data_IF_785882470499
#
_entry.id   IF_785882470499
#
_cell.length_a   1.000
_cell.length_b   1.000
_cell.length_c   1.000
_cell.angle_alpha   90.00
_cell.angle_beta   90.00
_cell.angle_gamma   90.00
#
_symmetry.space_group_name_H-M   'P 1'
#
loop_
_entity.id
_entity.type
_entity.pdbx_description
1 polymer ?
#
# COMPACT_ATOMS: atom_id res chain seq x y z
N UNK A 1 -49.23 -11.53 -8.26
CA UNK A 1 -48.95 -10.95 -9.53
C UNK A 1 -49.07 -9.04 -8.54
N UNK A 2 -48.19 -8.41 -7.69
CA UNK A 2 -48.32 -7.28 -8.06
C UNK A 2 -47.25 -6.33 -7.13
N UNK A 3 -46.68 -5.90 -7.83
CA UNK A 3 -44.89 -4.52 -7.65
C UNK A 3 -43.81 -4.36 -6.84
N UNK A 4 -42.85 -4.54 -6.68
CA UNK A 4 -42.02 -3.32 -7.25
C UNK A 4 -41.67 -2.94 -5.79
N UNK A 5 -40.54 -3.40 -5.49
CA UNK A 5 -39.65 -1.98 -4.94
C UNK A 5 -38.57 -2.16 -4.49
N UNK A 6 -36.95 -1.26 -5.19
CA UNK A 6 -35.73 -1.66 -4.26
C UNK A 6 -35.39 -1.43 -2.79
N UNK A 7 -34.74 -1.81 -2.72
CA UNK A 7 -34.09 -2.30 -1.29
C UNK A 7 -32.31 -2.74 -1.39
N UNK A 8 -31.77 -2.59 -2.13
CA UNK A 8 -30.47 -1.19 -1.56
C UNK A 8 -29.99 -1.80 -0.30
N UNK A 9 -29.79 -3.00 0.27
CA UNK A 9 -29.11 -3.49 1.25
C UNK A 9 -28.04 -2.99 1.60
N UNK A 10 -28.06 -1.83 1.72
CA UNK A 10 -26.93 -1.10 2.40
C UNK A 10 -25.57 -1.62 3.21
N UNK A 11 -24.83 -1.12 1.78
CA UNK A 11 -22.93 -0.96 2.16
C UNK A 11 -22.80 -0.47 3.06
N UNK A 12 -22.64 -1.35 4.26
CA UNK A 12 -21.94 -0.50 5.56
C UNK A 12 -20.06 -0.54 5.26
N UNK A 13 -20.27 0.57 4.33
CA UNK A 13 -18.75 1.04 4.17
C UNK A 13 -19.04 2.71 4.44
N UNK A 14 -18.54 2.18 6.13
CA UNK A 14 -17.90 3.41 7.17
C UNK A 14 -16.82 3.94 6.88
N UNK A 15 -16.58 4.60 5.54
CA UNK A 15 -15.26 5.23 5.42
C UNK A 15 -15.50 6.70 5.64
N UNK A 16 -15.89 6.81 6.82
CA UNK A 16 -15.63 8.48 7.43
C UNK A 16 -14.00 8.27 8.04
N UNK A 17 -13.18 8.91 7.23
CA UNK A 17 -11.64 9.88 7.94
C UNK A 17 -11.61 11.17 6.89
N UNK A 18 -11.98 12.54 7.42
CA UNK A 18 -11.90 13.31 6.90
C UNK A 18 -10.60 13.82 7.70
N UNK A 19 -9.52 13.86 7.06
CA UNK A 19 -8.52 14.98 7.50
C UNK A 19 -8.29 15.91 6.93
N UNK A 20 -8.77 16.65 7.65
CA UNK A 20 -8.40 18.46 8.08
C UNK A 20 -7.56 18.74 8.95
N UNK A 21 -6.17 18.23 8.12
CA UNK A 21 -4.81 18.80 8.86
C UNK A 21 -3.92 18.75 7.53
N UNK A 22 -2.99 20.36 7.70
CA UNK A 22 -1.68 19.99 6.72
C UNK A 22 -0.79 19.31 7.80
N UNK A 23 -0.29 18.29 6.92
CA UNK A 23 1.01 17.87 7.59
C UNK A 23 0.24 16.20 8.56
N UNK A 24 -0.64 16.29 8.68
CA UNK A 24 -0.89 15.11 9.34
C UNK A 24 -1.43 13.88 8.58
N UNK A 25 -1.25 12.81 8.78
CA UNK A 25 -1.44 11.45 7.76
C UNK A 25 -3.25 10.83 7.48
N UNK A 26 -3.23 10.84 6.63
CA UNK A 26 -4.76 11.05 6.04
C UNK A 26 -4.74 9.59 5.43
N UNK A 27 -5.71 8.73 5.41
CA UNK A 27 -6.36 7.71 4.87
C UNK A 27 -6.72 7.66 3.61
N UNK A 28 -5.85 7.19 2.78
CA UNK A 28 -6.48 7.11 1.17
C UNK A 28 -6.96 5.83 0.54
N UNK A 29 -7.87 6.27 -0.51
CA UNK A 29 -8.17 4.63 -1.24
C UNK A 29 -7.03 4.06 -1.77
N UNK A 30 -7.33 2.43 -0.96
CA UNK A 30 -6.47 1.46 -1.92
C UNK A 30 -5.99 0.90 -3.31
N UNK A 31 -7.05 1.55 -3.43
CA UNK A 31 -7.09 1.85 -5.01
C UNK A 31 -6.80 3.12 -5.97
N UNK A 32 -6.46 3.97 -5.39
CA UNK A 32 -5.31 4.94 -5.81
C UNK A 32 -4.20 4.71 -6.24
N UNK A 33 -3.84 5.44 -7.93
CA UNK A 33 -3.21 4.83 -8.33
C UNK A 33 -1.81 5.04 -8.41
N UNK A 34 -1.55 6.48 -7.14
CA UNK A 34 -0.18 6.65 -6.70
C UNK A 34 -0.04 5.92 -5.56
N UNK A 35 -0.73 4.89 -4.76
CA UNK A 35 -0.72 4.49 -3.57
C UNK A 35 0.16 2.90 -4.11
N UNK A 36 -0.84 2.54 -5.46
CA UNK A 36 -0.49 1.55 -6.03
C UNK A 36 0.97 1.78 -6.58
N UNK A 37 1.92 2.55 -7.46
CA UNK A 37 2.55 2.77 -7.78
C UNK A 37 3.54 2.45 -6.64
N UNK A 38 3.59 3.26 -6.10
CA UNK A 38 4.77 3.50 -4.63
C UNK A 38 4.72 2.00 -4.36
N UNK A 39 3.62 1.04 -3.88
CA UNK A 39 3.74 0.11 -2.91
C UNK A 39 4.65 -0.92 -4.46
N UNK A 40 4.35 -0.99 -5.80
CA UNK A 40 5.03 -1.48 -6.73
C UNK A 40 6.84 -0.94 -6.97
N UNK A 41 6.96 0.40 -6.92
CA UNK A 41 8.55 0.64 -6.09
C UNK A 41 9.04 0.25 -5.22
N UNK A 42 8.65 -0.08 -4.13
CA UNK A 42 8.60 -0.52 -2.70
C UNK A 42 9.16 -2.16 -2.85
N UNK A 43 7.94 -3.00 -3.83
CA UNK A 43 8.06 -3.86 -4.13
C UNK A 43 9.59 -4.70 -5.30
N UNK A 44 9.84 -3.77 -6.16
CA UNK A 44 11.12 -3.57 -6.91
C UNK A 44 12.04 -3.18 -6.46
N UNK A 45 11.99 -2.74 -5.50
CA UNK A 45 13.32 -2.54 -4.27
C UNK A 45 13.55 -3.77 -3.63
N UNK A 46 12.79 -4.37 -3.18
CA UNK A 46 12.90 -5.61 -2.39
C UNK A 46 13.38 -6.90 -3.29
N UNK A 47 12.82 -6.71 -4.97
CA UNK A 47 13.37 -7.92 -5.43
C UNK A 47 14.39 -7.64 -5.79
N UNK A 48 15.18 -6.27 -6.16
CA UNK A 48 16.55 -6.01 -6.60
C UNK A 48 17.59 -6.62 -5.34
N UNK A 49 17.22 -7.02 -4.43
CA UNK A 49 17.77 -7.84 -2.61
C UNK A 49 17.64 -9.18 -2.65
N UNK A 50 16.99 -9.39 -4.12
CA UNK A 50 17.00 -11.00 -3.66
C UNK A 50 18.26 -11.52 -4.18
N UNK A 51 18.27 -12.72 -3.51
CA UNK A 51 19.19 -13.81 -3.43
C UNK A 51 19.03 -15.07 -4.30
N UNK A 52 20.05 -15.54 -5.23
CA UNK A 52 19.43 -16.82 -5.48
C UNK A 52 19.15 -17.64 -5.52
N UNK A 53 18.03 -18.41 -5.94
CA UNK A 53 16.67 -19.18 -5.21
C UNK A 53 15.81 -18.48 -4.55
N UNK A 54 16.33 -17.15 -4.39
CA UNK A 54 14.51 -16.62 -3.89
C UNK A 54 13.74 -16.13 -5.07
N UNK A 55 12.24 -16.06 -4.93
CA UNK A 55 11.03 -15.86 -5.69
C UNK A 55 11.13 -14.09 -5.74
N UNK A 56 10.68 -13.90 -6.77
CA UNK A 56 10.16 -12.18 -6.68
C UNK A 56 8.72 -12.24 -5.98
N UNK A 57 8.69 -11.07 -5.41
CA UNK A 57 7.45 -10.51 -4.88
C UNK A 57 6.61 -10.09 -5.85
N UNK A 58 5.65 -10.45 -5.47
CA UNK A 58 4.23 -10.13 -6.43
C UNK A 58 3.00 -9.45 -5.37
N UNK A 59 2.66 -8.01 -5.78
CA UNK A 59 2.13 -7.32 -5.04
C UNK A 59 0.13 -8.16 -5.87
N UNK A 60 -0.46 -8.33 -4.21
CA UNK A 60 -1.98 -9.45 -4.54
C UNK A 60 -2.95 -8.47 -4.32
N UNK A 61 -2.90 -7.70 -3.12
CA UNK A 61 -4.05 -6.56 -2.72
C UNK A 61 -2.97 -5.71 -1.94
N UNK A 62 -3.16 -4.35 -2.19
CA UNK A 62 -3.24 -3.44 -1.13
C UNK A 62 -4.23 -2.91 0.21
N UNK A 63 -4.01 -3.33 1.20
CA UNK A 63 -4.70 -3.31 2.29
C UNK A 63 -5.48 -1.86 3.05
N UNK A 64 -4.21 -1.41 3.05
CA UNK A 64 -4.71 -0.10 3.67
C UNK A 64 -3.83 1.19 3.15
N UNK A 65 -3.46 2.35 3.15
CA UNK A 65 -2.71 3.46 2.77
C UNK A 65 -3.00 4.50 3.16
N UNK A 66 -2.01 5.25 3.63
CA UNK A 66 -2.26 6.60 4.33
C UNK A 66 -0.92 7.47 3.91
N UNK A 67 -1.55 8.69 3.43
CA UNK A 67 -0.81 9.50 3.12
C UNK A 67 -0.65 10.74 3.73
N UNK A 68 0.61 11.40 3.99
CA UNK A 68 1.20 12.44 4.56
C UNK A 68 1.84 13.74 4.14
N UNK A 69 1.49 14.97 3.83
CA UNK A 69 1.98 15.91 3.14
C UNK A 69 3.52 16.12 4.08
N UNK A 70 4.72 16.11 3.24
CA UNK A 70 6.41 16.57 3.80
C UNK A 70 6.80 17.08 3.08
N UNK A 71 8.22 16.88 2.77
CA UNK A 71 8.71 17.60 1.62
C UNK A 71 8.60 16.74 0.59
N UNK A 72 7.14 16.31 -0.03
CA UNK A 72 6.34 15.35 -0.91
C UNK A 72 5.79 14.94 -0.53
N UNK A 73 4.91 13.60 -1.09
CA UNK A 73 3.72 12.83 -0.40
C UNK A 73 4.24 11.43 0.07
N UNK A 74 4.51 11.75 1.43
CA UNK A 74 4.55 9.80 1.91
C UNK A 74 3.28 9.66 1.98
N UNK A 75 3.55 7.91 1.34
CA UNK A 75 2.70 7.03 1.51
C UNK A 75 3.50 6.13 2.00
N UNK A 76 2.17 5.48 3.71
CA UNK A 76 2.34 4.30 4.19
C UNK A 76 1.40 3.14 3.68
N UNK A 77 1.96 2.09 3.67
CA UNK A 77 1.42 0.74 2.70
C UNK A 77 1.21 -0.19 3.54
N UNK A 78 0.22 -1.21 3.82
CA UNK A 78 0.29 -2.43 4.12
C UNK A 78 -0.68 -2.81 2.82
N UNK A 79 -0.25 -4.09 2.58
CA UNK A 79 -0.25 -5.22 1.17
C UNK A 79 -0.17 -6.45 1.64
N UNK A 80 -0.74 -7.21 0.91
CA UNK A 80 -0.69 -8.54 0.95
C UNK A 80 0.67 -8.92 -0.48
N UNK A 81 1.18 -9.60 -0.31
CA UNK A 81 2.71 -9.80 -1.14
C UNK A 81 2.41 -11.44 -1.67
N UNK A 82 2.67 -11.83 -2.85
CA UNK A 82 3.27 -13.00 -3.32
C UNK A 82 4.22 -13.90 -2.94
N UNK A 83 5.53 -14.56 -2.43
CA UNK A 83 6.80 -14.40 -2.30
C UNK A 83 6.56 -16.49 -2.52
N UNK A 84 7.13 -16.36 -3.80
CA UNK A 84 6.53 -17.87 -4.23
C UNK A 84 5.04 -18.28 -4.22
N UNK A 85 5.41 -19.68 -3.53
CA UNK A 85 3.88 -20.06 -2.98
C UNK A 85 3.21 -19.76 -1.50
N UNK A 86 4.21 -18.56 -0.92
CA UNK A 86 3.65 -17.69 0.68
C UNK A 86 3.05 -16.38 0.07
N UNK A 87 1.63 -16.27 0.87
CA UNK A 87 1.43 -14.66 1.10
C UNK A 87 2.52 -14.11 2.18
N UNK A 88 2.59 -13.28 2.37
CA UNK A 88 3.33 -12.29 2.83
C UNK A 88 2.43 -10.82 3.45
N UNK A 89 2.15 -10.29 4.42
CA UNK A 89 1.79 -9.06 4.36
C UNK A 89 3.01 -8.36 4.99
N UNK A 90 3.28 -7.69 3.64
CA UNK A 90 4.41 -5.75 3.75
C UNK A 90 3.56 -4.31 4.13
N UNK A 91 4.74 -4.18 4.59
CA UNK A 91 4.82 -2.46 5.12
C UNK A 91 5.86 -1.94 4.27
N UNK A 92 5.52 -0.89 3.71
CA UNK A 92 5.93 -0.23 3.03
C UNK A 92 5.83 1.72 3.53
N UNK A 93 7.07 2.35 3.42
CA UNK A 93 6.73 3.80 3.58
C UNK A 93 7.66 3.83 2.44
N UNK A 94 7.32 5.24 1.92
CA UNK A 94 7.83 5.78 0.28
C UNK A 94 7.52 7.24 0.40
N UNK A 95 8.11 8.12 -0.18
CA UNK A 95 8.26 9.34 -0.07
C UNK A 95 8.49 9.50 -1.58
N UNK A 96 7.62 10.46 -2.30
CA UNK A 96 7.21 10.70 -3.85
C UNK A 96 8.15 12.42 -3.52
N UNK A 97 9.30 12.41 -3.67
CA UNK A 97 9.69 13.99 -3.20
C UNK A 97 10.34 14.40 -4.71
N UNK A 98 10.62 15.87 -4.48
CA UNK A 98 11.06 16.33 -5.86
C UNK A 98 12.20 15.95 -6.49
N UNK A 99 13.11 14.96 -6.37
CA UNK A 99 14.17 14.04 -6.81
C UNK A 99 13.50 12.93 -6.96
N UNK A 100 12.45 12.55 -7.08
CA UNK A 100 11.89 11.31 -7.25
C UNK A 100 11.64 10.59 -5.57
N UNK A 101 11.04 9.25 -6.24
CA UNK A 101 10.46 8.19 -5.28
C UNK A 101 11.71 7.72 -4.52
N UNK A 102 11.42 7.48 -3.01
CA UNK A 102 12.50 7.25 -1.98
C UNK A 102 11.90 6.43 -1.04
N UNK A 103 12.26 5.21 -1.35
CA UNK A 103 11.76 4.03 -0.22
C UNK A 103 12.40 3.82 0.85
N UNK A 104 11.97 4.56 1.77
CA UNK A 104 12.04 4.74 3.84
C UNK A 104 12.08 3.41 4.51
N UNK A 105 10.90 2.50 4.22
CA UNK A 105 10.79 1.26 4.89
C UNK A 105 10.36 0.38 3.70
N UNK A 106 10.55 -1.29 3.65
CA UNK A 106 9.98 -2.37 2.94
C UNK A 106 10.41 -3.13 3.78
N UNK A 107 9.28 -3.86 4.23
CA UNK A 107 9.14 -4.74 5.06
C UNK A 107 8.38 -6.13 4.81
N UNK A 108 8.36 -7.11 4.96
CA UNK A 108 7.56 -8.26 4.93
C UNK A 108 7.36 -9.36 6.11
N UNK A 109 6.19 -9.82 6.18
CA UNK A 109 6.67 -10.50 7.21
C UNK A 109 6.89 -11.84 7.20
N UNK A 110 8.05 -12.37 8.31
CA UNK A 110 8.96 -13.82 8.06
C UNK A 110 10.09 -13.73 6.42
N UNK A 111 10.01 -12.44 6.00
CA UNK A 111 11.03 -12.29 4.79
C UNK A 111 12.15 -11.79 5.65
N UNK A 112 13.35 -11.88 5.10
CA UNK A 112 14.80 -11.88 5.65
C UNK A 112 15.35 -10.68 4.64
N UNK A 113 14.40 -10.24 3.29
CA UNK A 113 14.66 -8.96 2.81
C UNK A 113 14.22 -7.44 3.35
N UNK A 114 15.12 -6.49 3.50
CA UNK A 114 14.30 -5.38 4.06
C UNK A 114 15.00 -4.46 3.72
N UNK A 115 14.10 -3.18 3.51
CA UNK A 115 14.86 -1.96 3.05
C UNK A 115 14.49 -0.79 4.03
N UNK A 116 15.56 0.22 4.77
CA UNK A 116 15.43 1.08 5.59
C UNK A 116 16.46 2.21 5.30
N UNK A 117 16.16 2.84 5.57
CA UNK A 117 17.04 4.48 5.35
C UNK A 117 16.70 5.16 6.44
#
# INVERSE_FOLDING_TARGET
>A
MKYFVFACVVLCVAVTVKGTGYGAPQEVSVTDENVIKMTKIAIEGLNKLKTEGEADLELIEVLSATNQVVAGIKADVMAKVRDGSQIRKCEFSVVDGVSGPVILKAECEGLNRKISN
#
